data_IF_282056231529
#
_entry.id   IF_282056231529
#
_cell.length_a   1.000
_cell.length_b   1.000
_cell.length_c   1.000
_cell.angle_alpha   90.00
_cell.angle_beta   90.00
_cell.angle_gamma   90.00
#
_symmetry.space_group_name_H-M   'P 1'
#
loop_
_entity.id
_entity.type
_entity.pdbx_description
1 polymer ?
#
# COMPACT_ATOMS: atom_id res chain seq x y z
N UNK A 1 12.82 -31.20 -5.61
CA UNK A 1 12.07 -30.54 -4.41
C UNK A 1 12.27 -31.71 -3.23
N UNK A 2 10.76 -32.83 -3.48
CA UNK A 2 10.71 -33.93 -2.97
C UNK A 2 11.62 -34.57 -2.26
N UNK A 3 12.84 -34.82 -3.05
CA UNK A 3 14.00 -35.38 -2.76
C UNK A 3 14.80 -34.77 -1.82
N UNK A 4 14.70 -33.52 -2.00
CA UNK A 4 15.50 -32.99 -0.79
C UNK A 4 15.30 -32.93 0.96
N UNK A 5 13.76 -33.01 0.46
CA UNK A 5 13.10 -33.11 2.10
C UNK A 5 13.18 -34.33 2.59
N UNK A 6 12.89 -35.20 1.88
CA UNK A 6 12.79 -36.79 1.84
C UNK A 6 14.34 -37.29 2.29
N UNK A 7 14.78 -37.35 1.47
CA UNK A 7 16.39 -38.16 1.47
C UNK A 7 17.20 -37.21 1.96
N UNK A 8 17.41 -35.83 2.46
CA UNK A 8 18.64 -35.35 3.30
C UNK A 8 17.84 -34.57 4.59
N UNK A 9 16.43 -34.20 4.30
CA UNK A 9 16.14 -33.61 5.71
C UNK A 9 15.81 -34.25 6.89
N UNK A 10 14.74 -35.28 6.32
CA UNK A 10 14.41 -36.43 7.27
C UNK A 10 15.53 -37.51 7.69
N UNK A 11 16.37 -37.83 6.91
CA UNK A 11 17.45 -38.69 7.18
C UNK A 11 18.28 -37.69 7.85
N UNK A 12 18.72 -37.01 8.07
CA UNK A 12 19.24 -35.93 8.76
C UNK A 12 18.37 -35.93 10.17
N UNK A 13 17.29 -35.61 10.39
CA UNK A 13 16.58 -35.52 11.35
C UNK A 13 16.64 -36.90 12.23
N UNK A 14 16.42 -38.31 11.38
CA UNK A 14 16.32 -39.34 11.79
C UNK A 14 17.60 -39.66 12.79
N UNK A 15 19.08 -39.17 11.68
CA UNK A 15 20.43 -39.83 12.59
C UNK A 15 20.40 -38.65 13.58
N UNK A 16 19.84 -37.55 13.33
CA UNK A 16 20.75 -36.32 14.68
C UNK A 16 19.31 -36.78 16.25
N UNK A 17 18.41 -37.01 16.21
CA UNK A 17 17.28 -37.32 17.07
C UNK A 17 15.97 -36.98 16.21
N UNK A 18 15.01 -38.25 15.78
CA UNK A 18 14.07 -38.46 15.60
C UNK A 18 13.08 -37.45 16.04
N UNK A 19 12.59 -37.14 16.97
CA UNK A 19 11.75 -36.30 17.57
C UNK A 19 12.24 -34.58 17.45
N UNK A 20 12.91 -34.25 16.75
CA UNK A 20 13.33 -32.43 16.96
C UNK A 20 12.43 -32.07 15.90
N UNK A 21 11.98 -30.85 16.37
CA UNK A 21 11.10 -30.03 15.37
C UNK A 21 12.39 -29.82 14.48
N UNK A 22 12.11 -29.69 12.83
CA UNK A 22 12.76 -28.99 11.89
C UNK A 22 12.21 -27.72 11.66
N UNK A 23 12.97 -26.67 11.59
CA UNK A 23 12.62 -25.09 11.13
C UNK A 23 13.35 -25.08 9.71
N UNK A 24 12.39 -24.73 8.66
CA UNK A 24 13.34 -24.58 6.97
C UNK A 24 12.92 -22.96 6.72
N UNK A 25 13.95 -22.46 7.01
CA UNK A 25 13.67 -20.96 6.19
C UNK A 25 13.86 -20.49 4.74
N UNK A 26 13.49 -20.02 3.85
CA UNK A 26 13.67 -20.07 2.61
C UNK A 26 13.00 -18.58 2.14
N UNK A 27 14.43 -17.64 1.85
CA UNK A 27 13.67 -16.49 1.87
C UNK A 27 13.33 -16.30 -0.07
N UNK A 28 12.54 -15.54 -0.47
CA UNK A 28 11.82 -15.95 -2.19
C UNK A 28 11.82 -13.93 -2.36
N UNK A 29 12.11 -13.82 -3.33
CA UNK A 29 11.54 -12.54 -4.34
C UNK A 29 10.92 -12.61 -5.32
N UNK A 30 10.01 -13.93 -5.59
CA UNK A 30 9.61 -14.21 -6.91
C UNK A 30 8.16 -14.37 -7.38
N UNK A 31 7.54 -14.01 -5.71
CA UNK A 31 5.91 -13.96 -5.74
C UNK A 31 5.65 -12.63 -5.33
N UNK A 32 4.48 -12.23 -6.22
CA UNK A 32 3.77 -10.66 -6.20
C UNK A 32 2.82 -10.54 -4.96
N UNK A 33 2.88 -9.82 -4.76
CA UNK A 33 2.02 -9.40 -3.63
C UNK A 33 0.25 -9.46 -3.85
N UNK A 34 -0.07 -9.50 -4.74
CA UNK A 34 -1.23 -10.02 -4.93
C UNK A 34 -1.39 -11.72 -4.76
N UNK A 35 -0.61 -12.69 -5.39
CA UNK A 35 -0.74 -14.02 -5.26
C UNK A 35 -0.63 -14.40 -3.54
N UNK A 36 -0.07 -13.70 -2.84
CA UNK A 36 0.24 -13.90 -1.45
C UNK A 36 -0.93 -13.12 -0.33
N UNK A 37 -1.62 -12.49 -1.08
CA UNK A 37 -2.61 -12.72 -0.62
C UNK A 37 -4.15 -13.42 -0.64
N UNK A 38 -4.37 -14.10 -2.16
CA UNK A 38 -5.14 -14.79 -2.35
C UNK A 38 -4.93 -16.04 -2.40
N UNK A 39 -3.49 -16.70 -2.37
CA UNK A 39 -2.88 -18.08 -2.15
C UNK A 39 -1.83 -18.29 -1.87
N UNK A 40 -1.57 -17.65 -0.51
CA UNK A 40 -0.18 -17.52 -0.01
C UNK A 40 1.22 -19.01 -0.42
N UNK A 41 0.34 -19.73 -0.03
CA UNK A 41 1.04 -21.05 0.07
C UNK A 41 0.73 -22.07 -1.70
N UNK A 42 0.32 -21.49 -2.22
CA UNK A 42 0.22 -22.30 -3.38
C UNK A 42 1.03 -21.79 -4.79
N UNK A 43 1.56 -20.64 -3.93
CA UNK A 43 1.75 -18.86 -5.18
C UNK A 43 3.32 -19.91 -5.20
N UNK A 44 3.99 -20.81 -4.26
CA UNK A 44 5.30 -21.24 -4.06
C UNK A 44 5.51 -22.20 -4.95
N UNK A 45 6.98 -22.20 -5.53
CA UNK A 45 6.97 -23.03 -6.36
C UNK A 45 7.44 -24.13 -5.36
N UNK A 46 6.68 -25.32 -7.07
CA UNK A 46 6.43 -26.95 -5.86
C UNK A 46 5.41 -26.60 -4.79
N UNK A 47 4.83 -26.07 -4.25
CA UNK A 47 4.03 -25.82 -3.43
C UNK A 47 3.53 -27.21 -3.38
N UNK A 48 2.70 -27.98 -3.80
CA UNK A 48 2.37 -29.47 -3.40
C UNK A 48 2.95 -30.03 -2.54
N UNK A 49 4.61 -30.28 -3.19
CA UNK A 49 5.77 -30.57 -2.90
C UNK A 49 5.91 -30.57 -1.22
N UNK A 50 6.06 -28.86 -0.37
CA UNK A 50 5.69 -28.68 0.46
C UNK A 50 4.51 -28.85 1.17
N UNK A 51 3.66 -28.39 0.86
CA UNK A 51 2.47 -29.31 1.66
C UNK A 51 2.51 -30.42 1.87
N UNK A 52 3.14 -31.09 0.84
CA UNK A 52 2.83 -32.65 1.04
C UNK A 52 3.85 -32.78 2.32
N UNK A 53 4.66 -31.86 3.09
CA UNK A 53 5.70 -32.60 3.72
C UNK A 53 5.77 -31.49 5.16
N UNK A 54 5.49 -30.24 4.90
CA UNK A 54 5.72 -29.52 6.52
C UNK A 54 3.97 -29.42 7.37
N UNK A 55 4.37 -29.33 8.39
CA UNK A 55 3.03 -29.70 9.77
C UNK A 55 2.26 -28.32 9.58
N UNK A 56 3.16 -27.05 9.61
CA UNK A 56 2.79 -25.75 9.60
C UNK A 56 4.16 -25.07 8.75
N UNK A 57 2.94 -24.56 7.95
CA UNK A 57 3.61 -23.40 7.18
C UNK A 57 3.58 -21.86 7.21
N UNK A 58 4.69 -21.31 7.52
CA UNK A 58 3.88 -20.01 8.24
C UNK A 58 5.03 -18.81 7.10
N UNK A 59 4.29 -17.80 6.50
CA UNK A 59 4.69 -16.76 5.44
C UNK A 59 4.48 -15.80 6.24
N UNK A 60 6.11 -14.77 6.52
CA UNK A 60 6.08 -13.75 6.66
C UNK A 60 6.68 -12.25 5.51
N UNK A 61 5.56 -11.39 5.13
CA UNK A 61 6.08 -10.70 4.19
C UNK A 61 5.79 -9.73 4.55
N UNK A 62 6.21 -8.14 3.87
CA UNK A 62 5.62 -6.96 3.97
C UNK A 62 4.78 -6.80 3.39
N UNK A 63 3.10 -6.23 3.42
CA UNK A 63 1.91 -5.96 2.55
C UNK A 63 2.43 -4.36 1.43
N UNK A 64 2.91 -3.20 2.60
CA UNK A 64 3.25 -1.94 2.39
C UNK A 64 4.89 -1.65 2.64
N UNK A 65 5.49 -1.83 1.39
CA UNK A 65 7.04 -1.52 1.65
C UNK A 65 7.51 0.02 2.10
N UNK A 66 6.60 0.55 2.39
CA UNK A 66 6.98 2.37 2.84
C UNK A 66 6.77 1.77 4.54
N UNK A 67 6.34 0.76 4.66
CA UNK A 67 6.19 0.93 6.59
C UNK A 67 6.55 -0.62 7.13
N UNK A 68 6.99 -0.44 8.11
CA UNK A 68 7.24 -1.68 9.14
C UNK A 68 7.00 -2.68 9.16
N UNK A 69 5.64 -2.69 9.67
CA UNK A 69 5.05 -3.76 9.83
C UNK A 69 5.14 -5.17 8.91
N UNK A 70 4.56 -5.93 9.17
CA UNK A 70 4.48 -7.35 8.08
C UNK A 70 3.60 -8.29 8.92
N UNK A 71 2.95 -8.77 7.73
CA UNK A 71 2.04 -9.98 7.76
C UNK A 71 2.49 -11.59 8.19
N UNK A 72 2.32 -11.97 9.17
CA UNK A 72 2.51 -13.81 9.38
C UNK A 72 1.53 -14.45 8.99
N UNK A 73 1.48 -15.52 8.30
CA UNK A 73 0.30 -15.89 8.05
C UNK A 73 1.06 -17.63 7.99
N UNK A 74 -0.46 -18.29 8.15
CA UNK A 74 0.24 -19.83 9.06
C UNK A 74 -0.86 -20.59 7.86
N UNK A 75 -0.21 -21.86 7.83
CA UNK A 75 -1.24 -22.77 7.36
C UNK A 75 -0.88 -24.50 8.43
N UNK A 76 -1.51 -24.70 8.73
CA UNK A 76 -1.71 -26.07 9.54
C UNK A 76 -2.40 -27.13 8.69
N UNK A 77 -1.21 -28.01 8.19
CA UNK A 77 -1.94 -29.37 8.02
C UNK A 77 -2.70 -30.38 9.08
N UNK A 78 -2.19 -30.27 10.45
CA UNK A 78 -2.65 -31.10 11.05
C UNK A 78 -3.34 -30.04 12.53
N UNK A 79 -4.19 -29.98 13.36
CA UNK A 79 -4.84 -29.22 14.42
C UNK A 79 -5.57 -28.29 14.58
N UNK A 80 -5.72 -27.38 15.25
CA UNK A 80 -6.41 -25.97 15.53
C UNK A 80 -6.06 -24.61 14.56
N UNK A 81 -6.71 -24.19 13.85
CA UNK A 81 -5.81 -22.87 13.05
C UNK A 81 -5.52 -21.88 13.57
N UNK A 82 -4.30 -21.87 13.29
CA UNK A 82 -3.58 -20.23 13.89
C UNK A 82 -4.14 -18.80 13.21
N UNK A 83 -4.69 -18.10 13.69
CA UNK A 83 -4.63 -16.78 13.20
C UNK A 83 -3.79 -16.55 12.55
N UNK A 84 -3.85 -15.20 11.49
CA UNK A 84 -3.15 -14.64 10.99
C UNK A 84 -2.56 -13.72 12.16
N UNK A 85 -0.99 -13.31 12.20
CA UNK A 85 -0.87 -12.26 13.00
C UNK A 85 -0.52 -10.79 12.19
N UNK A 86 -0.16 -9.54 12.65
CA UNK A 86 0.48 -8.68 12.37
C UNK A 86 1.78 -8.51 13.35
N UNK A 87 2.97 -8.34 12.99
CA UNK A 87 4.36 -8.36 13.31
C UNK A 87 5.10 -6.84 12.80
N UNK A 88 5.96 -6.41 14.25
CA UNK A 88 6.59 -5.52 13.81
C UNK A 88 8.02 -5.84 14.63
N UNK A 89 9.37 -5.45 14.51
CA UNK A 89 10.59 -5.19 14.95
C UNK A 89 10.68 -3.85 15.74
N UNK A 90 10.36 -4.01 16.88
CA UNK A 90 10.15 -2.99 18.06
C UNK A 90 11.65 -3.42 18.88
N UNK A 91 12.36 -2.19 19.08
CA UNK A 91 13.63 -2.59 19.82
C UNK A 91 14.28 -3.62 19.51
N UNK A 92 15.04 -4.23 18.62
CA UNK A 92 15.28 -5.26 18.11
C UNK A 92 14.31 -6.14 18.08
N UNK A 93 13.54 -6.48 18.95
CA UNK A 93 12.62 -7.72 18.82
C UNK A 93 10.96 -8.06 18.23
N UNK A 94 10.76 -9.43 17.55
CA UNK A 94 9.66 -9.16 16.71
C UNK A 94 8.86 -9.16 17.91
N UNK A 95 7.62 -8.13 17.97
CA UNK A 95 6.29 -8.37 18.51
C UNK A 95 5.13 -8.41 17.87
N UNK A 96 4.09 -9.06 18.29
CA UNK A 96 2.89 -9.13 17.61
C UNK A 96 2.02 -7.82 17.69
N UNK A 97 1.81 -7.71 16.58
CA UNK A 97 0.83 -6.02 17.44
C UNK A 97 -0.24 -6.75 17.78
N UNK A 98 -1.37 -5.78 18.53
CA UNK A 98 -2.42 -6.11 19.06
C UNK A 98 -3.91 -5.77 18.57
N UNK A 99 -4.80 -6.63 18.35
CA UNK A 99 -5.58 -6.80 17.49
C UNK A 99 -6.58 -5.41 16.64
N UNK A 100 -6.37 -4.23 17.72
CA UNK A 100 -6.99 -3.04 17.88
C UNK A 100 -5.88 -2.25 16.70
N UNK A 101 -5.00 -2.65 16.72
CA UNK A 101 -3.49 -2.11 15.57
C UNK A 101 -4.44 -3.25 14.19
N UNK A 102 -4.41 -4.27 14.55
CA UNK A 102 -4.95 -5.45 13.12
C UNK A 102 -6.26 -4.57 12.90
N UNK A 103 -7.55 -4.16 13.21
CA UNK A 103 -8.33 -3.47 12.50
C UNK A 103 -7.96 -2.25 12.11
N UNK A 104 -7.01 -1.38 12.55
CA UNK A 104 -6.68 -0.12 12.28
C UNK A 104 -5.66 -0.40 10.70
N UNK A 105 -4.76 -1.11 11.11
CA UNK A 105 -4.04 -1.50 9.82
C UNK A 105 -4.99 -2.31 8.69
N UNK A 106 -5.77 -2.95 8.57
CA UNK A 106 -6.60 -3.99 7.79
C UNK A 106 -7.70 -2.93 7.17
N UNK A 107 -8.14 -1.91 8.06
CA UNK A 107 -9.24 -0.92 7.73
C UNK A 107 -8.55 0.04 6.89
N UNK A 108 -7.54 0.24 7.42
CA UNK A 108 -6.31 1.43 6.33
C UNK A 108 -6.33 0.56 5.38
N UNK A 109 -5.42 -0.67 5.34
CA UNK A 109 -4.91 -1.47 3.97
C UNK A 109 -5.93 -1.47 2.68
N UNK A 110 -7.17 -1.83 3.01
CA UNK A 110 -8.40 -2.31 2.45
C UNK A 110 -9.05 -0.83 2.20
N UNK A 111 -9.27 0.89 2.59
CA UNK A 111 -9.45 1.60 1.96
C UNK A 111 -8.31 2.31 0.86
N UNK A 112 -7.00 2.00 1.87
CA UNK A 112 -6.13 2.00 0.23
C UNK A 112 -5.75 1.68 -0.46
N UNK A 113 -6.74 -0.10 -0.38
CA UNK A 113 -6.54 -0.70 -1.90
C UNK A 113 -7.84 -0.07 -3.22
N UNK A 114 -8.85 0.08 -1.71
CA UNK A 114 -10.15 0.54 -2.98
C UNK A 114 -9.89 2.00 -3.24
N UNK A 115 -8.81 2.70 -2.94
CA UNK A 115 -8.23 4.09 -3.26
C UNK A 115 -7.88 3.82 -4.48
N UNK A 116 -6.98 2.62 -4.16
CA UNK A 116 -5.68 2.57 -5.89
C UNK A 116 -6.39 1.77 -6.66
N UNK A 117 -7.55 1.19 -6.38
CA UNK A 117 -8.79 0.58 -7.09
C UNK A 117 -9.29 1.89 -8.64
N UNK A 118 -9.67 2.41 -7.54
CA UNK A 118 -10.94 3.64 -7.51
C UNK A 118 -9.41 4.73 -8.34
N UNK A 119 -8.33 4.73 -8.17
CA UNK A 119 -7.47 5.81 -8.67
C UNK A 119 -7.44 5.12 -10.15
N UNK A 120 -6.67 3.72 -10.28
CA UNK A 120 -6.53 2.67 -11.53
C UNK A 120 -7.82 3.12 -12.64
N UNK A 121 -8.83 3.24 -11.89
CA UNK A 121 -10.23 3.47 -12.73
C UNK A 121 -9.69 4.65 -13.77
N UNK A 122 -9.35 5.64 -13.06
CA UNK A 122 -9.04 6.95 -13.84
C UNK A 122 -7.38 7.48 -14.12
N UNK A 123 -7.14 7.37 -15.09
CA UNK A 123 -5.67 8.56 -15.84
C UNK A 123 -5.16 9.56 -14.59
N UNK A 124 -6.12 10.50 -14.68
CA UNK A 124 -6.02 11.40 -14.15
C UNK A 124 -5.59 11.32 -12.59
N UNK A 125 -6.72 10.57 -12.04
CA UNK A 125 -6.08 10.27 -10.25
C UNK A 125 -4.96 9.73 -10.59
N UNK A 126 -4.64 8.92 -10.99
CA UNK A 126 -3.13 8.05 -10.97
C UNK A 126 -2.06 9.06 -11.68
N UNK A 127 -2.45 10.21 -12.25
CA UNK A 127 -1.29 10.99 -12.72
C UNK A 127 -0.44 12.30 -11.59
N UNK A 128 -2.02 12.41 -10.98
CA UNK A 128 -1.64 13.37 -9.50
C UNK A 128 -1.09 12.64 -8.65
N UNK A 129 -1.41 11.21 -8.09
CA UNK A 129 -1.05 10.32 -7.24
C UNK A 129 0.74 10.12 -7.56
N UNK A 130 0.94 9.85 -9.11
CA UNK A 130 2.12 9.13 -9.04
C UNK A 130 3.03 10.74 -9.45
N UNK A 131 2.74 11.88 -9.46
CA UNK A 131 3.26 12.82 -9.57
C UNK A 131 3.83 13.51 -7.77
N UNK A 132 2.71 13.39 -7.00
CA UNK A 132 2.77 13.76 -5.68
C UNK A 132 4.49 12.84 -5.50
N UNK A 133 4.61 11.51 -5.95
CA UNK A 133 5.62 10.98 -4.90
C UNK A 133 7.10 11.08 -6.27
N UNK A 134 6.56 11.72 -6.99
CA UNK A 134 7.85 12.55 -7.76
C UNK A 134 8.38 14.01 -7.06
N UNK A 135 7.69 14.54 -6.10
CA UNK A 135 7.73 15.85 -5.36
C UNK A 135 7.12 16.56 -5.96
N UNK A 136 6.00 16.45 -6.83
CA UNK A 136 5.70 17.56 -7.43
C UNK A 136 3.89 17.78 -7.19
N UNK A 137 3.51 18.85 -7.01
CA UNK A 137 1.93 19.49 -6.36
C UNK A 137 1.98 20.01 -7.98
N UNK A 138 0.04 20.45 -8.13
CA UNK A 138 -0.47 20.68 -9.26
C UNK A 138 -1.99 21.58 -8.65
N UNK A 139 -1.69 22.52 -9.10
CA UNK A 139 -3.29 23.27 -9.48
C UNK A 139 -4.07 22.89 -10.54
N UNK A 140 -5.05 23.04 -10.68
CA UNK A 140 -6.00 22.35 -12.08
C UNK A 140 -5.51 22.96 -13.11
N UNK A 141 -5.18 24.30 -13.03
CA UNK A 141 -4.64 25.04 -14.56
C UNK A 141 -3.20 24.40 -14.83
N UNK A 142 -2.38 24.20 -13.65
CA UNK A 142 -0.80 23.78 -13.95
C UNK A 142 -0.70 22.76 -15.01
N UNK A 143 -2.03 21.61 -13.83
CA UNK A 143 -2.10 20.07 -14.22
C UNK A 143 -2.20 19.86 -15.45
N UNK A 144 -3.65 20.98 -16.29
CA UNK A 144 -4.11 20.95 -17.39
C UNK A 144 -3.05 21.18 -18.47
N UNK A 145 -1.98 22.30 -18.01
CA UNK A 145 -0.85 22.69 -19.06
C UNK A 145 0.17 21.62 -19.22
N UNK A 146 0.57 21.21 -17.52
CA UNK A 146 1.43 20.01 -17.92
C UNK A 146 1.36 18.72 -18.49
N UNK A 147 0.08 18.09 -18.36
CA UNK A 147 -0.49 17.34 -19.78
C UNK A 147 -1.16 17.35 -20.08
N UNK A 148 -1.56 18.27 -21.05
CA UNK A 148 -1.99 18.59 -22.23
C UNK A 148 -1.69 17.61 -23.48
N UNK A 149 -2.46 17.18 -23.95
CA UNK A 149 -1.67 15.64 -25.36
C UNK A 149 -0.99 14.62 -25.05
N UNK A 150 -0.71 14.64 -23.44
CA UNK A 150 0.25 13.32 -23.02
C UNK A 150 -0.54 12.59 -22.15
N UNK A 151 -0.12 11.56 -22.13
CA UNK A 151 -0.52 10.34 -21.09
C UNK A 151 -2.52 9.74 -21.81
N UNK A 152 -2.53 10.00 -23.35
CA UNK A 152 -3.95 9.90 -23.58
C UNK A 152 -5.02 10.66 -23.22
N UNK A 153 -4.35 12.11 -22.39
CA UNK A 153 -5.09 13.01 -22.10
C UNK A 153 -5.15 13.96 -23.43
N UNK A 154 -6.51 14.95 -23.56
CA UNK A 154 -6.78 15.45 -24.43
C UNK A 154 -6.50 16.74 -24.20
N UNK A 155 -6.79 17.82 -25.02
CA UNK A 155 -6.50 19.25 -24.77
C UNK A 155 -6.85 19.96 -22.98
N UNK A 156 -6.41 20.92 -23.16
CA UNK A 156 -6.07 21.61 -21.42
C UNK A 156 -7.92 21.90 -21.21
N UNK A 157 -8.77 22.00 -21.71
CA UNK A 157 -10.20 22.18 -21.32
C UNK A 157 -11.12 21.25 -21.37
N UNK A 158 -10.76 19.95 -22.22
CA UNK A 158 -11.27 18.64 -21.52
C UNK A 158 -10.38 17.84 -20.67
N UNK A 159 -8.97 17.88 -20.06
CA UNK A 159 -8.63 18.05 -19.13
C UNK A 159 -9.31 18.45 -17.65
N UNK A 160 -9.55 19.56 -17.97
CA UNK A 160 -10.21 20.18 -16.50
C UNK A 160 -11.80 19.90 -16.78
N UNK A 161 -12.12 19.77 -17.41
CA UNK A 161 -13.96 19.46 -17.39
C UNK A 161 -14.00 18.09 -16.75
N UNK A 162 -13.08 17.09 -16.88
CA UNK A 162 -12.63 15.99 -16.29
C UNK A 162 -12.28 16.26 -15.04
N UNK A 163 -11.48 17.26 -14.40
CA UNK A 163 -11.06 17.28 -13.15
C UNK A 163 -12.33 17.76 -12.38
N UNK A 164 -13.07 18.54 -12.76
CA UNK A 164 -14.61 19.38 -12.29
C UNK A 164 -15.39 18.59 -11.79
N UNK A 165 -15.69 17.59 -13.14
CA UNK A 165 -16.73 16.25 -12.50
C UNK A 165 -15.79 15.27 -11.47
N UNK A 166 -14.49 14.87 -11.29
CA UNK A 166 -14.14 14.01 -10.77
C UNK A 166 -13.91 14.85 -9.36
N UNK A 167 -13.83 16.69 -9.28
CA UNK A 167 -13.49 17.14 -8.19
C UNK A 167 -15.75 16.95 -7.48
N UNK A 168 -16.47 17.22 -8.00
CA UNK A 168 -17.28 17.21 -7.85
C UNK A 168 -18.14 15.76 -7.41
N UNK A 169 -17.45 14.74 -7.79
CA UNK A 169 -17.73 13.35 -7.79
C UNK A 169 -17.16 12.76 -6.04
N UNK A 170 -16.13 13.46 -5.69
CA UNK A 170 -15.24 13.69 -4.69
C UNK A 170 -13.82 12.92 -4.22
N UNK A 171 -13.38 12.42 -5.76
CA UNK A 171 -12.47 11.64 -6.17
C UNK A 171 -11.13 12.36 -6.37
N UNK A 172 -11.79 14.19 -6.65
CA UNK A 172 -10.49 15.09 -6.44
C UNK A 172 -11.05 15.80 -5.12
N UNK A 173 -10.13 16.11 -3.73
CA UNK A 173 -10.45 17.14 -3.32
C UNK A 173 -9.10 18.16 -3.45
N UNK A 174 -9.33 19.07 -2.38
CA UNK A 174 -7.81 20.27 -2.31
C UNK A 174 -7.05 20.54 -1.61
N UNK A 175 -5.72 20.71 -1.42
CA UNK A 175 -5.10 20.81 -0.35
C UNK A 175 -4.56 22.83 -0.63
N UNK A 176 -5.56 23.31 0.57
CA UNK A 176 -4.51 25.06 0.52
C UNK A 176 -3.78 25.43 1.27
N UNK A 177 -2.22 24.66 0.84
CA UNK A 177 -1.15 25.42 1.81
C UNK A 177 -0.80 26.86 1.57
N UNK A 178 -0.59 27.48 3.14
CA UNK A 178 -0.89 28.94 3.22
C UNK A 178 0.18 29.63 1.95
N UNK A 179 0.59 29.30 0.71
CA UNK A 179 1.67 29.45 -0.14
C UNK A 179 1.47 30.17 -1.93
N UNK A 180 -0.08 29.57 -1.84
CA UNK A 180 -0.21 29.89 -3.44
C UNK A 180 -1.77 30.45 -2.99
N UNK A 181 -1.70 31.32 -4.43
CA UNK A 181 -3.38 32.39 -4.65
C UNK A 181 -4.15 31.81 -5.68
N UNK A 182 -4.08 30.54 -5.58
CA UNK A 182 -5.12 29.62 -6.12
C UNK A 182 -6.29 29.77 -5.38
N UNK A 183 -7.61 29.75 -6.44
CA UNK A 183 -8.90 29.47 -5.72
C UNK A 183 -9.30 28.01 -5.11
N UNK A 184 -8.68 26.94 -5.31
CA UNK A 184 -9.04 25.94 -5.22
C UNK A 184 -7.06 25.56 -4.24
N UNK A 185 -6.54 25.76 -4.62
CA UNK A 185 -5.35 25.16 -4.05
C UNK A 185 -4.78 24.36 -5.05
N UNK A 186 -3.67 22.96 -4.32
CA UNK A 186 -3.47 22.01 -5.09
C UNK A 186 -4.56 20.85 -4.90
N UNK A 187 -4.53 20.34 -6.34
CA UNK A 187 -5.19 18.89 -6.37
C UNK A 187 -4.63 17.91 -5.38
N UNK A 188 -5.44 17.06 -4.78
CA UNK A 188 -5.31 16.33 -3.64
C UNK A 188 -6.58 14.59 -4.21
N UNK A 189 -5.82 13.82 -4.22
CA UNK A 189 -6.49 12.29 -3.92
C UNK A 189 -6.27 11.25 -3.17
N UNK A 190 -7.10 10.73 -2.71
CA UNK A 190 -6.59 9.52 -1.30
C UNK A 190 -5.92 9.09 -1.45
N UNK A 191 -5.44 8.94 0.16
CA UNK A 191 -3.81 8.21 0.24
C UNK A 191 -3.19 9.08 -0.85
N UNK A 192 -2.63 10.42 -1.18
CA UNK A 192 -1.69 10.93 -1.50
C UNK A 192 -0.48 11.15 -0.99
N UNK A 193 0.86 10.35 -1.03
CA UNK A 193 1.91 10.83 -0.33
C UNK A 193 3.00 11.65 -1.09
N UNK A 194 3.90 13.09 -0.50
CA UNK A 194 4.45 13.83 -1.05
C UNK A 194 6.25 13.15 -0.75
N UNK A 195 6.90 13.38 -1.94
CA UNK A 195 8.24 12.97 -1.83
C UNK A 195 8.72 14.01 -0.98
N UNK A 196 9.35 13.67 -0.21
CA UNK A 196 10.36 14.70 0.33
C UNK A 196 11.64 14.23 0.27
N UNK A 197 12.48 14.82 0.10
CA UNK A 197 14.04 14.58 0.50
C UNK A 197 14.59 15.19 1.69
N UNK A 198 15.16 14.51 2.67
CA UNK A 198 15.71 15.25 3.89
C UNK A 198 16.98 14.94 3.82
N UNK A 199 17.89 15.91 3.60
CA UNK A 199 19.32 15.80 4.11
C UNK A 199 19.49 15.75 5.54
N UNK A 200 20.09 15.45 6.17
CA UNK A 200 20.64 15.16 7.47
C UNK A 200 22.04 15.68 7.57
N UNK A 201 21.67 16.67 8.33
CA UNK A 201 22.53 18.08 8.78
C UNK A 201 23.90 17.86 9.33
N UNK A 202 24.23 16.48 10.06
CA UNK A 202 25.16 16.40 10.51
C UNK A 202 26.08 15.05 9.61
N UNK A 203 25.41 14.13 9.15
CA UNK A 203 25.80 12.89 8.10
C UNK A 203 26.20 13.53 6.55
N UNK A 204 25.05 14.09 6.49
CA UNK A 204 24.46 14.57 4.76
C UNK A 204 23.97 13.55 4.00
N UNK A 205 23.40 12.48 4.69
CA UNK A 205 22.93 11.40 4.22
C UNK A 205 21.43 11.90 3.63
N UNK A 206 21.21 11.78 2.69
CA UNK A 206 19.84 12.10 1.81
C UNK A 206 18.98 10.94 1.95
N UNK A 207 17.88 10.94 2.94
CA UNK A 207 16.92 9.83 3.22
C UNK A 207 15.68 10.84 2.19
N UNK A 208 15.25 9.49 1.43
CA UNK A 208 13.61 9.76 0.97
C UNK A 208 12.44 9.08 1.82
N UNK A 209 11.79 10.37 2.75
CA UNK A 209 10.45 10.47 2.98
C UNK A 209 9.20 10.30 2.20
N UNK A 210 8.44 9.82 2.52
CA UNK A 210 6.92 9.88 2.10
C UNK A 210 6.06 10.67 3.12
N UNK A 211 5.55 12.27 2.58
CA UNK A 211 4.81 12.68 3.42
C UNK A 211 3.06 12.85 3.36
N UNK A 212 2.17 12.53 3.86
CA UNK A 212 0.41 11.96 3.50
C UNK A 212 0.14 13.96 3.56
N UNK A 213 -0.24 13.51 2.43
CA UNK A 213 -1.03 15.11 1.95
C UNK A 213 -2.32 14.92 2.03
N UNK A 214 -2.94 15.81 3.18
CA UNK A 214 -4.42 15.68 3.13
C UNK A 214 -5.09 16.65 2.70
N UNK A 215 -6.03 16.56 2.01
CA UNK A 215 -7.12 17.66 1.36
C UNK A 215 -7.65 18.61 2.82
N UNK A 216 -7.55 20.20 2.61
CA UNK A 216 -8.15 20.47 3.51
C UNK A 216 -9.42 21.18 2.81
N UNK A 217 -9.94 21.17 1.76
CA UNK A 217 -11.33 21.75 0.76
C UNK A 217 -11.91 20.25 -0.13
N UNK A 218 -12.94 20.60 -0.11
CA UNK A 218 -13.80 19.60 -1.35
C UNK A 218 -14.86 20.46 -2.01
N UNK A 219 -15.23 19.98 -2.92
CA UNK A 219 -16.31 20.57 -3.77
C UNK A 219 -17.83 19.88 -3.34
N UNK A 220 -18.21 20.78 -2.96
CA UNK A 220 -20.04 20.74 -3.15
C UNK A 220 -20.60 20.04 -4.34
N UNK A 221 -21.35 18.61 -4.16
CA UNK A 221 -22.21 17.92 -5.05
C UNK A 221 -23.32 19.00 -5.62
N UNK A 222 -23.63 20.05 -4.48
CA UNK A 222 -25.03 20.33 -4.66
C UNK A 222 -25.05 21.67 -5.61
N UNK A 223 -24.29 22.58 -4.93
CA UNK A 223 -23.92 24.09 -5.26
C UNK A 223 -21.99 24.15 -5.90
N UNK A 224 -21.46 23.48 -6.21
CA UNK A 224 -20.40 23.56 -6.22
C UNK A 224 -19.22 24.00 -5.42
N UNK A 225 -19.80 24.70 -4.51
CA UNK A 225 -19.21 25.62 -3.81
C UNK A 225 -17.72 24.73 -3.34
N UNK A 226 -16.91 25.24 -2.64
CA UNK A 226 -15.62 24.31 -2.08
C UNK A 226 -15.90 24.98 -0.43
N UNK A 227 -15.69 23.99 0.25
CA UNK A 227 -16.22 23.84 1.72
C UNK A 227 -15.10 23.23 2.36
N UNK A 228 -14.47 23.62 3.46
CA UNK A 228 -13.64 23.40 4.38
C UNK A 228 -13.98 22.03 4.96
N UNK A 229 -13.10 21.11 4.81
CA UNK A 229 -12.89 19.81 5.69
C UNK A 229 -13.13 19.86 7.05
N UNK A 230 -13.63 19.91 7.77
CA UNK A 230 -13.31 19.28 9.21
C UNK A 230 -12.18 18.23 9.75
N UNK A 231 -12.87 16.74 8.86
CA UNK A 231 -11.94 15.76 8.95
C UNK A 231 -11.40 15.59 7.84
N UNK A 232 -9.67 16.10 7.62
CA UNK A 232 -9.22 15.77 6.68
C UNK A 232 -9.18 14.48 5.95
N UNK A 233 -9.27 13.28 6.89
CA UNK A 233 -8.82 11.82 6.51
C UNK A 233 -10.04 11.28 6.03
N UNK A 234 -11.17 11.67 5.55
CA UNK A 234 -12.56 11.90 5.45
C UNK A 234 -12.79 11.83 3.89
N UNK A 235 -13.06 10.51 3.20
CA UNK A 235 -13.62 10.93 1.62
C UNK A 235 -14.75 10.21 1.69
N UNK A 236 -15.53 10.83 0.85
CA UNK A 236 -16.87 10.81 0.06
C UNK A 236 -16.88 10.93 -1.02
N UNK A 237 -17.59 9.92 -1.80
CA UNK A 237 -18.09 9.99 -3.21
C UNK A 237 -19.16 9.89 -3.31
N UNK A 238 -19.69 10.82 -4.80
CA UNK A 238 -20.97 10.79 -5.11
C UNK A 238 -21.08 9.88 -6.40
N UNK A 239 -21.67 9.28 -6.70
CA UNK A 239 -21.67 8.08 -8.09
C UNK A 239 -22.89 8.99 -9.33
#
# INVERSE_FOLDING_TARGET
>A
MLFFLQERLERLRHLVNPNAGMIVAHHTKKITKKLLEEDPFQSLSGAGALRGFYTTGMILFRPDETKTPRQLIFELRNGERIDNKWVDKIAGKWSVLEEESERLVNKHYGEKLDAERRRKHDIILQLIYDEARKGKLYTASQFCRAFENRSGLGGQHSIRDRIDVLSTKGYIKFCKTAARKSKYGFLCVEAMDLKETKVDSETGEETTHFQPILPTHYKSAEDGAIIHLENPSLWFYHD
#
